data_IF_538805822457
#
_entry.id   IF_538805822457
#
_cell.length_a   1.000
_cell.length_b   1.000
_cell.length_c   1.000
_cell.angle_alpha   90.00
_cell.angle_beta   90.00
_cell.angle_gamma   90.00
#
_symmetry.space_group_name_H-M   'P 1'
#
loop_
_entity.id
_entity.type
_entity.pdbx_description
1 polymer ?
#
# COMPACT_ATOMS: atom_id res chain seq x y z
N UNK A 1 -24.38 9.44 7.09
CA UNK A 1 -22.61 8.97 7.85
C UNK A 1 -22.29 10.17 9.10
N UNK A 2 -21.62 10.02 10.17
CA UNK A 2 -21.06 10.66 11.00
C UNK A 2 -19.50 10.64 10.78
N UNK A 3 -19.13 10.22 9.70
CA UNK A 3 -17.55 10.55 8.99
C UNK A 3 -16.98 11.85 9.83
N UNK A 4 -18.11 12.65 9.39
CA UNK A 4 -17.39 14.55 10.03
C UNK A 4 -16.75 14.27 11.73
N UNK A 5 -17.13 13.30 12.60
CA UNK A 5 -16.50 13.51 14.11
C UNK A 5 -15.05 12.85 13.76
N UNK A 6 -14.54 12.39 12.76
CA UNK A 6 -13.36 11.78 12.65
C UNK A 6 -12.44 12.59 12.04
N UNK A 7 -12.73 13.37 10.95
CA UNK A 7 -12.30 14.28 9.89
C UNK A 7 -12.77 15.49 10.18
N UNK A 8 -12.42 16.28 11.43
CA UNK A 8 -13.15 17.48 12.01
C UNK A 8 -12.94 18.54 11.09
N UNK A 9 -11.83 18.83 10.15
CA UNK A 9 -11.34 19.98 9.98
C UNK A 9 -11.23 20.19 8.56
N UNK A 10 -12.18 20.86 7.70
CA UNK A 10 -12.36 20.93 5.99
C UNK A 10 -10.95 21.53 5.48
N UNK A 11 -10.19 22.25 6.66
CA UNK A 11 -8.77 22.60 5.77
C UNK A 11 -7.87 21.96 6.09
N UNK A 12 -7.85 21.57 6.94
CA UNK A 12 -7.05 19.85 6.78
C UNK A 12 -7.11 18.88 6.07
N UNK A 13 -8.30 18.47 5.46
CA UNK A 13 -9.15 17.61 4.60
C UNK A 13 -8.44 18.36 3.33
N UNK A 14 -8.22 19.65 3.02
CA UNK A 14 -7.57 19.88 1.79
C UNK A 14 -6.08 20.20 1.71
N UNK A 15 -5.96 20.12 3.15
CA UNK A 15 -4.11 19.67 3.52
C UNK A 15 -3.78 18.25 2.77
N UNK A 16 -4.32 17.14 2.61
CA UNK A 16 -4.34 16.11 2.38
C UNK A 16 -3.44 15.10 4.34
N UNK A 17 -3.83 15.54 5.11
CA UNK A 17 -3.16 15.31 6.15
C UNK A 17 -4.07 14.84 6.60
N UNK A 18 -5.31 15.07 7.09
CA UNK A 18 -6.84 14.13 7.47
C UNK A 18 -7.20 13.98 5.82
N UNK A 19 -7.21 12.65 5.91
CA UNK A 19 -8.05 11.81 4.52
C UNK A 19 -7.87 10.83 5.10
N UNK A 20 -8.90 9.86 4.27
CA UNK A 20 -9.48 8.37 4.08
C UNK A 20 -8.18 7.71 3.24
N UNK A 21 -7.82 6.66 3.38
CA UNK A 21 -6.92 6.14 2.55
C UNK A 21 -6.75 4.73 1.76
N UNK A 22 -7.89 4.48 2.44
CA UNK A 22 -8.54 3.62 2.06
C UNK A 22 -9.51 2.93 2.20
N UNK A 23 -10.42 1.63 1.48
CA UNK A 23 -11.65 1.59 1.61
C UNK A 23 -11.34 -0.70 1.50
N UNK A 24 -11.76 -1.04 2.79
CA UNK A 24 -12.23 -2.51 2.87
C UNK A 24 -13.58 -3.08 3.23
N UNK A 25 -13.94 -4.40 2.53
CA UNK A 25 -15.31 -4.28 2.98
C UNK A 25 -15.29 -6.05 2.99
N UNK A 26 -15.65 -6.36 4.50
CA UNK A 26 -15.55 -8.07 4.67
C UNK A 26 -15.88 -7.78 5.90
N UNK A 27 -16.45 -9.52 6.00
CA UNK A 27 -17.43 -10.37 7.34
C UNK A 27 -18.50 -8.72 7.51
N UNK A 28 -19.40 -8.76 6.19
CA UNK A 28 -20.28 -7.45 6.35
C UNK A 28 -20.33 -6.35 6.88
N UNK A 29 -19.00 -6.22 7.05
CA UNK A 29 -18.37 -4.87 7.38
C UNK A 29 -17.81 -4.01 6.79
N UNK A 30 -17.96 -2.96 6.95
CA UNK A 30 -16.73 -1.50 5.68
C UNK A 30 -16.06 -0.79 7.24
N UNK A 31 -14.88 -1.06 6.60
CA UNK A 31 -13.63 -0.58 7.06
C UNK A 31 -12.84 0.61 6.18
N UNK A 32 -12.39 2.07 7.03
CA UNK A 32 -11.98 2.66 6.27
C UNK A 32 -10.77 3.55 7.10
N UNK A 33 -9.77 2.94 6.47
CA UNK A 33 -8.09 3.47 7.01
C UNK A 33 -8.18 4.82 6.78
N UNK A 34 -7.76 5.48 8.27
CA UNK A 34 -7.91 7.04 7.57
C UNK A 34 -6.31 8.13 8.63
N UNK A 35 -5.87 8.79 8.29
CA UNK A 35 -5.05 9.75 8.64
C UNK A 35 -6.00 10.71 9.73
N UNK A 36 -5.60 10.59 10.91
CA UNK A 36 -6.18 12.03 11.71
C UNK A 36 -5.02 12.64 12.81
N UNK A 37 -5.39 13.44 12.96
CA UNK A 37 -4.79 14.60 13.73
C UNK A 37 -5.08 13.97 15.60
N UNK A 38 -4.07 13.25 15.85
CA UNK A 38 -3.91 12.40 17.35
C UNK A 38 -3.72 13.54 18.67
N UNK A 39 -2.74 14.55 18.56
CA UNK A 39 -2.63 15.88 19.16
C UNK A 39 -2.35 17.10 18.14
N UNK A 40 -2.06 18.32 18.62
CA UNK A 40 -1.70 19.42 18.04
C UNK A 40 -0.70 19.04 16.59
N UNK A 41 -0.97 19.47 15.65
CA UNK A 41 0.21 19.18 14.68
C UNK A 41 0.87 17.79 14.84
N UNK A 42 0.34 16.84 15.26
CA UNK A 42 1.08 15.24 15.17
C UNK A 42 -0.28 13.94 14.60
N UNK A 43 -0.05 13.60 13.60
CA UNK A 43 -0.97 12.95 12.98
C UNK A 43 -0.66 11.61 12.80
N UNK A 44 -1.56 10.47 13.05
CA UNK A 44 -1.16 9.02 12.83
C UNK A 44 -2.10 8.18 11.97
N UNK A 45 -2.36 6.81 11.99
CA UNK A 45 -3.38 6.15 11.05
C UNK A 45 -4.19 5.04 12.25
N UNK A 46 -5.33 4.91 11.24
CA UNK A 46 -6.27 4.37 12.58
C UNK A 46 -7.19 3.87 11.55
N UNK A 47 -7.82 2.93 12.01
CA UNK A 47 -9.07 2.20 11.20
C UNK A 47 -10.27 2.33 11.79
N UNK A 48 -11.13 3.28 11.05
CA UNK A 48 -12.98 2.93 11.58
C UNK A 48 -13.59 1.44 11.02
N UNK A 49 -14.87 1.59 10.99
CA UNK A 49 -15.61 0.30 10.55
C UNK A 49 -16.86 0.47 10.85
N UNK A 50 -17.89 0.39 10.33
CA UNK A 50 -19.55 0.42 10.15
C UNK A 50 -20.02 -1.62 9.81
N UNK A 51 -20.58 -1.44 10.59
CA UNK A 51 -21.40 -2.55 9.53
C UNK A 51 -22.10 -2.29 8.32
N UNK A 52 -21.78 -3.18 7.44
CA UNK A 52 -22.26 -2.94 5.74
C UNK A 52 -23.92 -2.63 5.46
N UNK A 53 -23.98 -1.49 5.13
CA UNK A 53 -25.76 -1.36 4.78
C UNK A 53 -25.22 0.17 3.97
N UNK A 54 -26.89 -0.24 3.00
CA UNK A 54 -26.68 1.01 1.42
C UNK A 54 -27.17 2.32 2.63
N UNK A 55 -27.81 2.22 3.89
CA UNK A 55 -29.15 3.43 4.30
C UNK A 55 -28.19 4.35 5.50
N UNK A 56 -27.84 3.59 5.95
CA UNK A 56 -27.06 3.97 6.95
C UNK A 56 -25.61 3.73 7.66
N UNK A 57 -24.55 4.36 7.36
CA UNK A 57 -23.09 3.73 7.86
C UNK A 57 -23.17 4.66 9.15
N UNK A 58 -22.77 3.99 10.09
CA UNK A 58 -21.97 4.64 11.67
C UNK A 58 -21.29 4.21 12.03
N UNK A 59 -19.75 4.90 11.54
CA UNK A 59 -18.50 4.77 12.03
C UNK A 59 -18.10 4.81 13.22
N UNK A 60 -17.41 3.76 13.69
CA UNK A 60 -16.54 3.41 14.88
C UNK A 60 -15.08 3.29 14.96
N UNK A 61 -14.31 3.66 16.13
CA UNK A 61 -12.88 2.67 15.77
C UNK A 61 -12.86 1.69 16.33
N UNK A 62 -11.89 1.12 15.22
CA UNK A 62 -11.65 -0.13 15.34
C UNK A 62 -10.28 -0.26 15.41
N UNK A 63 -8.97 0.14 14.96
CA UNK A 63 -8.05 0.19 15.16
C UNK A 63 -7.08 1.52 15.03
N UNK A 64 -6.45 1.69 16.40
CA UNK A 64 -5.32 2.98 16.69
C UNK A 64 -3.88 2.80 16.60
N UNK A 65 -3.28 3.38 15.84
CA UNK A 65 -1.71 3.95 16.72
C UNK A 65 -1.59 4.39 18.49
N UNK A 66 -0.35 4.26 18.68
CA UNK A 66 -0.20 4.79 20.25
C UNK A 66 -0.55 6.40 19.41
N UNK A 67 -0.91 6.87 20.70
CA UNK A 67 -1.22 8.36 20.59
C UNK A 67 0.45 9.33 20.63
N UNK A 68 1.46 8.30 21.11
CA UNK A 68 2.45 8.87 20.95
C UNK A 68 3.48 8.75 19.57
N UNK A 69 2.95 7.89 19.20
CA UNK A 69 3.27 7.09 17.52
C UNK A 69 2.90 8.14 16.88
N UNK A 70 3.74 9.63 16.49
CA UNK A 70 2.44 10.55 15.54
C UNK A 70 3.73 11.42 14.92
N UNK A 71 3.20 11.36 13.30
CA UNK A 71 4.25 12.23 12.92
C UNK A 71 3.40 13.84 12.36
N UNK A 72 4.93 14.71 12.69
CA UNK A 72 4.15 16.22 12.47
C UNK A 72 4.10 16.23 10.72
N UNK A 73 5.14 15.73 10.42
CA UNK A 73 5.12 16.07 8.47
C UNK A 73 4.24 15.16 7.69
N UNK A 74 3.06 14.61 8.35
CA UNK A 74 2.53 13.79 8.05
C UNK A 74 1.52 14.54 6.43
N UNK A 75 1.82 14.58 5.06
CA UNK A 75 1.19 14.84 4.23
C UNK A 75 1.23 13.34 3.41
N UNK A 76 1.92 12.63 2.88
CA UNK A 76 2.07 11.47 2.20
C UNK A 76 2.73 10.52 2.98
N UNK A 77 3.39 9.30 2.46
CA UNK A 77 4.30 8.22 2.85
C UNK A 77 3.02 7.17 4.03
N UNK A 78 1.60 7.58 3.66
CA UNK A 78 0.83 6.46 4.74
C UNK A 78 0.78 5.44 5.13
N UNK A 79 0.74 4.98 3.40
CA UNK A 79 0.06 3.09 2.65
C UNK A 79 -1.66 3.66 3.11
N UNK A 80 -2.06 2.49 3.97
CA UNK A 80 -3.09 2.60 4.35
C UNK A 80 -4.33 1.21 3.47
N UNK A 81 -3.29 0.59 2.48
CA UNK A 81 -3.91 -0.63 2.15
C UNK A 81 -4.75 -1.69 2.95
N UNK A 82 -5.85 -1.97 2.89
CA UNK A 82 -6.37 -3.17 3.91
C UNK A 82 -6.55 -4.20 2.65
N UNK A 83 -6.24 -5.60 3.05
CA UNK A 83 -6.27 -6.66 2.08
C UNK A 83 -6.81 -8.01 2.98
N UNK A 84 -8.22 -8.92 2.49
CA UNK A 84 -8.21 -10.25 3.32
C UNK A 84 -6.80 -11.01 3.15
N UNK A 85 -6.84 -11.43 4.16
CA UNK A 85 -6.14 -13.02 4.77
C UNK A 85 -6.59 -14.26 5.10
N UNK A 86 -7.25 -13.90 6.29
CA UNK A 86 -7.84 -15.27 6.13
C UNK A 86 -8.95 -14.93 7.67
N UNK A 87 -10.16 -16.08 8.22
CA UNK A 87 -11.16 -16.00 8.71
C UNK A 87 -11.54 -14.93 10.04
N UNK A 88 -9.52 -15.10 10.82
CA UNK A 88 -9.55 -14.36 11.66
C UNK A 88 -9.12 -13.23 11.92
N UNK A 89 -8.16 -12.80 10.67
CA UNK A 89 -7.40 -11.22 10.41
C UNK A 89 -7.26 -11.29 8.97
N UNK A 90 -7.26 -9.65 8.50
CA UNK A 90 -7.03 -8.98 7.73
C UNK A 90 -5.05 -8.48 7.47
N UNK A 91 -4.84 -7.78 6.52
CA UNK A 91 -3.48 -7.41 6.90
C UNK A 91 -3.83 -5.89 6.41
N UNK A 92 -2.60 -5.06 6.99
CA UNK A 92 -2.76 -3.61 6.43
C UNK A 92 -1.17 -3.09 6.43
N UNK A 93 -1.17 -2.31 5.24
CA UNK A 93 -0.20 -1.58 4.90
C UNK A 93 -0.15 -0.31 5.81
N UNK A 94 1.12 0.33 6.31
CA UNK A 94 1.73 1.47 6.98
C UNK A 94 2.74 2.26 6.26
N UNK A 95 2.56 3.33 5.80
CA UNK A 95 3.88 4.04 5.48
C UNK A 95 4.88 4.56 6.60
N UNK A 96 5.73 5.20 6.11
CA UNK A 96 6.56 5.64 6.95
C UNK A 96 6.55 6.73 8.02
N UNK A 97 5.36 7.36 7.34
CA UNK A 97 4.77 8.83 7.71
C UNK A 97 6.25 9.66 7.94
N UNK A 98 7.18 9.79 6.91
CA UNK A 98 8.28 10.51 7.11
C UNK A 98 9.21 10.32 8.57
N UNK A 99 8.60 9.26 8.97
CA UNK A 99 9.36 8.78 10.53
C UNK A 99 10.61 7.93 10.04
N UNK A 100 11.41 8.46 8.77
CA UNK A 100 12.53 6.72 7.88
C UNK A 100 12.97 6.13 9.25
N UNK A 101 13.60 6.14 10.09
CA UNK A 101 14.33 5.41 11.02
C UNK A 101 12.82 4.14 11.86
N UNK A 102 11.99 4.78 11.91
CA UNK A 102 10.47 3.84 12.56
C UNK A 102 10.72 2.79 11.46
N UNK A 103 10.73 3.01 10.22
CA UNK A 103 10.81 1.70 9.50
C UNK A 103 11.20 0.42 9.44
N UNK A 104 12.26 1.12 10.47
CA UNK A 104 13.11 -0.25 10.89
C UNK A 104 12.83 -0.89 12.29
N UNK A 105 12.00 -0.10 12.91
CA UNK A 105 12.11 -0.26 14.42
C UNK A 105 10.58 -1.12 14.88
N UNK A 106 11.15 -2.02 15.14
CA UNK A 106 10.36 -3.27 15.37
C UNK A 106 8.82 -2.85 16.83
N UNK A 107 9.35 -2.27 16.91
CA UNK A 107 8.09 -1.42 18.03
C UNK A 107 7.00 -0.55 17.53
N UNK A 108 7.80 0.33 16.32
CA UNK A 108 6.48 1.15 15.82
C UNK A 108 6.03 0.59 14.40
N UNK A 109 4.90 1.31 14.23
CA UNK A 109 3.68 0.79 13.13
C UNK A 109 4.30 1.50 12.12
N UNK A 110 5.39 2.31 11.91
CA UNK A 110 5.78 2.88 11.14
C UNK A 110 5.99 1.99 10.07
N UNK A 111 6.36 2.42 8.80
CA UNK A 111 6.74 1.45 7.67
C UNK A 111 7.07 -0.38 7.69
N UNK A 112 5.28 -0.60 7.80
CA UNK A 112 5.11 -1.94 7.86
C UNK A 112 3.66 -2.34 7.46
N UNK A 113 3.88 -3.85 7.25
CA UNK A 113 2.47 -4.61 7.10
C UNK A 113 2.22 -5.20 8.09
N UNK A 114 1.22 -4.69 9.04
CA UNK A 114 0.60 -5.42 10.10
C UNK A 114 -0.58 -6.67 9.71
N UNK A 115 -0.69 -7.50 10.35
CA UNK A 115 -1.53 -8.50 10.35
C UNK A 115 -2.42 -7.81 11.69
N UNK A 116 -3.95 -7.72 11.64
CA UNK A 116 -4.77 -7.04 12.58
C UNK A 116 -5.89 -8.20 12.65
N UNK A 117 -6.59 -8.72 13.91
CA UNK A 117 -7.47 -9.61 14.30
C UNK A 117 -8.74 -8.41 13.78
N UNK A 118 -9.97 -9.39 13.02
CA UNK A 118 -11.19 -8.95 13.04
C UNK A 118 -12.01 -8.10 14.27
N UNK A 119 -11.20 -8.19 15.66
CA UNK A 119 -11.71 -7.89 16.64
C UNK A 119 -11.19 -6.50 17.06
N UNK A 120 -10.01 -6.45 16.22
CA UNK A 120 -9.50 -5.16 16.20
C UNK A 120 -8.30 -5.25 16.75
N UNK A 121 -7.89 -6.24 17.61
CA UNK A 121 -6.65 -6.01 18.03
C UNK A 121 -5.19 -6.03 17.17
N UNK A 122 -3.95 -5.86 17.16
CA UNK A 122 -2.80 -5.98 16.64
C UNK A 122 -2.63 -7.55 16.68
N UNK A 123 -2.52 -8.22 15.77
CA UNK A 123 -1.71 -9.47 16.12
C UNK A 123 -0.19 -9.29 15.91
N UNK A 124 0.54 -9.25 14.76
CA UNK A 124 2.19 -9.10 15.07
C UNK A 124 2.16 -8.10 13.63
N UNK A 125 3.29 -7.47 14.06
CA UNK A 125 4.16 -6.77 12.50
C UNK A 125 4.57 -8.52 11.72
N UNK A 126 4.31 -8.49 10.71
CA UNK A 126 4.86 -9.30 9.32
C UNK A 126 5.70 -8.98 8.91
N UNK A 127 6.10 -7.65 8.65
CA UNK A 127 7.00 -6.73 7.74
C UNK A 127 7.43 -5.26 7.87
N UNK A 128 8.86 -5.17 8.17
CA UNK A 128 9.60 -4.04 8.25
C UNK A 128 10.14 -3.25 6.97
N UNK A 129 10.72 -2.50 6.65
CA UNK A 129 11.79 -1.56 6.20
C UNK A 129 10.85 -1.53 4.76
N UNK A 130 9.45 -0.80 5.33
CA UNK A 130 8.59 -0.11 4.10
C UNK A 130 8.94 1.78 4.23
N UNK A 131 8.40 1.72 3.11
CA UNK A 131 8.18 3.30 2.83
C UNK A 131 7.10 4.13 2.68
N UNK A 132 6.19 3.45 1.63
CA UNK A 132 4.89 4.13 1.47
C UNK A 132 4.11 3.24 0.11
N UNK A 133 3.89 2.04 0.76
CA UNK A 133 2.90 0.53 0.14
C UNK A 133 1.45 1.18 -0.04
N UNK A 134 1.34 1.33 -1.13
CA UNK A 134 0.07 2.28 -1.62
C UNK A 134 -0.83 0.84 -2.09
N UNK A 135 -0.45 -0.33 -3.04
CA UNK A 135 -1.45 -1.34 -3.83
C UNK A 135 -0.70 -2.53 -2.59
N UNK A 136 -1.85 -3.50 -2.64
CA UNK A 136 -1.42 -4.88 -2.29
C UNK A 136 -2.86 -5.56 -2.44
N UNK A 137 -2.27 -7.01 -2.85
CA UNK A 137 -3.30 -7.89 -3.15
C UNK A 137 -2.91 -9.62 -2.64
N UNK A 138 -3.48 -10.17 -2.11
CA UNK A 138 -3.57 -11.46 -1.66
C UNK A 138 -4.00 -12.35 -3.08
N UNK A 139 -2.81 -12.71 -3.61
CA UNK A 139 -3.15 -13.71 -4.59
C UNK A 139 -3.33 -15.71 -3.95
N UNK A 140 -4.89 -16.31 -3.71
CA UNK A 140 -5.00 -17.02 -2.94
C UNK A 140 -4.48 -18.67 -3.57
N UNK A 141 -4.22 -18.48 -4.68
CA UNK A 141 -3.82 -19.72 -5.49
C UNK A 141 -2.33 -19.88 -5.21
N UNK A 142 -1.52 -19.38 -5.21
CA UNK A 142 -0.32 -19.01 -4.83
C UNK A 142 0.05 -18.94 -3.50
N UNK A 143 -1.00 -18.54 -2.85
CA UNK A 143 -0.76 -18.03 -1.17
C UNK A 143 0.14 -16.62 -0.76
N UNK A 144 0.35 -15.72 -1.85
CA UNK A 144 1.35 -14.59 -1.88
C UNK A 144 0.62 -13.42 -1.74
N UNK A 145 1.05 -12.29 -1.10
CA UNK A 145 0.64 -11.03 -0.88
C UNK A 145 2.08 -10.59 -2.07
N UNK A 146 1.34 -9.68 -3.03
CA UNK A 146 2.04 -8.87 -3.77
C UNK A 146 1.53 -7.36 -3.81
N UNK A 147 2.61 -6.31 -3.48
CA UNK A 147 2.97 -5.30 -2.78
C UNK A 147 3.61 -3.90 -4.09
N UNK A 148 3.37 -3.17 -3.77
CA UNK A 148 3.47 -2.26 -4.86
C UNK A 148 3.74 -0.76 -4.00
N UNK A 149 4.95 -0.52 -3.98
CA UNK A 149 5.44 0.94 -3.26
C UNK A 149 5.87 2.09 -3.67
N UNK A 150 6.12 2.93 -3.31
CA UNK A 150 7.29 4.41 -3.82
C UNK A 150 8.37 4.56 -3.11
N UNK A 151 9.23 4.68 -4.01
CA UNK A 151 10.66 4.78 -3.73
C UNK A 151 10.59 6.26 -3.78
N UNK A 152 11.84 6.70 -3.35
CA UNK A 152 12.51 8.34 -2.80
C UNK A 152 12.32 9.01 -4.07
N UNK A 153 13.25 8.43 -4.80
CA UNK A 153 13.69 9.83 -6.15
C UNK A 153 13.88 8.51 -7.32
N UNK A 154 12.74 7.58 -7.73
CA UNK A 154 12.82 6.33 -8.31
C UNK A 154 13.04 5.58 -7.55
N UNK A 155 13.03 4.09 -7.92
CA UNK A 155 13.21 2.98 -6.75
C UNK A 155 12.03 2.85 -6.37
N UNK A 156 10.62 2.95 -6.56
CA UNK A 156 9.53 2.34 -6.74
C UNK A 156 9.49 0.79 -6.76
N UNK A 157 8.97 0.00 -6.19
CA UNK A 157 8.91 -1.11 -6.01
C UNK A 157 7.96 -2.29 -6.19
N UNK A 158 7.64 -3.55 -6.64
CA UNK A 158 7.19 -4.57 -6.12
C UNK A 158 7.56 -5.20 -5.82
N UNK A 159 6.81 -5.63 -4.23
CA UNK A 159 7.55 -6.66 -3.21
C UNK A 159 6.72 -7.91 -2.81
N UNK A 160 6.90 -8.83 -2.78
CA UNK A 160 5.91 -10.34 -2.30
C UNK A 160 6.41 -10.63 -1.15
N UNK A 161 5.66 -11.29 -0.25
CA UNK A 161 5.60 -11.70 0.98
C UNK A 161 4.61 -13.34 0.55
N UNK A 162 5.11 -14.46 1.20
CA UNK A 162 4.65 -15.85 0.87
C UNK A 162 3.21 -15.98 2.44
N UNK A 163 2.33 -16.77 2.29
CA UNK A 163 1.95 -17.02 3.19
C UNK A 163 3.05 -17.76 4.64
N UNK A 164 3.82 -18.20 4.34
CA UNK A 164 4.48 -19.39 5.15
C UNK A 164 5.65 -17.87 5.70
N UNK A 165 5.96 -17.00 5.48
CA UNK A 165 6.40 -15.49 5.77
C UNK A 165 5.59 -14.72 6.52
N UNK A 166 4.38 -14.72 6.14
CA UNK A 166 3.34 -14.30 7.18
C UNK A 166 3.13 -15.09 8.46
N UNK A 167 2.80 -15.90 8.61
CA UNK A 167 2.48 -17.08 9.75
C UNK A 167 4.06 -17.13 10.23
N UNK A 168 5.48 -17.13 10.26
CA UNK A 168 6.66 -17.02 10.75
C UNK A 168 6.63 -16.15 11.71
N UNK A 169 7.31 -16.60 12.73
CA UNK A 169 7.81 -15.72 13.84
C UNK A 169 8.31 -14.19 13.77
N UNK A 170 9.27 -14.68 12.56
CA UNK A 170 10.28 -13.36 12.04
C UNK A 170 9.41 -12.34 10.97
N UNK A 171 9.94 -11.55 11.43
CA UNK A 171 9.72 -10.20 10.16
C UNK A 171 10.73 -9.94 9.06
N UNK A 172 9.88 -10.15 8.35
CA UNK A 172 10.49 -9.54 6.69
C UNK A 172 11.04 -8.13 6.85
N UNK A 173 12.07 -8.61 6.52
CA UNK A 173 12.53 -6.51 6.26
C UNK A 173 13.03 -6.69 4.63
N UNK A 174 12.31 -5.35 4.28
CA UNK A 174 12.33 -4.76 2.99
C UNK A 174 13.40 -4.08 2.33
N UNK A 175 14.39 -3.28 3.91
CA UNK A 175 15.20 -2.87 3.89
C UNK A 175 15.24 -1.18 4.25
N UNK A 176 14.46 -0.39 3.54
CA UNK A 176 14.09 0.97 4.01
C UNK A 176 14.24 1.77 4.97
N UNK A 177 15.04 2.18 5.29
CA UNK A 177 15.85 3.39 4.61
C UNK A 177 17.42 2.78 4.33
N UNK A 178 17.29 1.51 4.63
CA UNK A 178 19.05 1.43 4.69
C UNK A 178 19.28 0.85 3.21
N UNK A 179 18.59 0.68 2.75
CA UNK A 179 18.43 0.31 1.31
C UNK A 179 17.46 0.72 0.42
N UNK A 180 17.67 0.78 -0.88
CA UNK A 180 16.52 1.30 -1.76
C UNK A 180 17.02 1.75 -3.06
N UNK A 181 16.63 1.27 -4.25
CA UNK A 181 16.56 1.52 -5.55
C UNK A 181 16.91 2.62 -6.45
N UNK A 182 15.99 3.63 -5.61
CA UNK A 182 16.04 5.26 -5.44
C UNK A 182 16.91 5.98 -4.90
N UNK A 183 17.46 7.01 -5.67
CA UNK A 183 18.20 8.20 -5.01
C UNK A 183 17.82 8.57 -3.76
N UNK A 184 18.33 8.95 -2.61
CA UNK A 184 18.13 9.36 -1.10
C UNK A 184 19.04 11.05 -1.39
N UNK A 185 18.27 11.48 -2.48
CA UNK A 185 18.35 13.41 -2.36
C UNK A 185 18.44 13.85 -0.85
N UNK A 186 17.23 13.70 -0.66
CA UNK A 186 16.58 14.71 0.75
C UNK A 186 16.70 13.94 2.04
N UNK A 187 17.14 12.65 2.43
CA UNK A 187 17.37 12.45 3.54
C UNK A 187 18.45 12.93 4.40
N UNK A 188 18.41 13.85 4.88
CA UNK A 188 19.06 14.69 5.92
C UNK A 188 19.11 13.85 7.33
N UNK A 189 19.54 12.55 7.54
CA UNK A 189 19.55 11.72 8.61
C UNK A 189 20.35 12.55 9.34
N UNK A 190 19.56 13.23 10.51
CA UNK A 190 20.31 14.55 11.18
C UNK A 190 20.47 13.76 12.81
N UNK A 191 20.39 12.39 12.60
CA UNK A 191 20.60 11.34 13.95
C UNK A 191 21.33 10.30 13.56
N UNK A 192 22.14 9.83 13.90
CA UNK A 192 23.36 8.76 13.58
C UNK A 192 22.92 7.28 13.52
N UNK A 193 21.44 7.32 13.16
CA UNK A 193 20.51 5.95 13.74
C UNK A 193 20.71 4.59 12.39
N UNK A 194 21.45 4.98 11.29
CA UNK A 194 21.48 4.37 10.48
C UNK A 194 22.42 5.26 9.28
N UNK A 195 23.60 3.73 8.79
CA UNK A 195 24.36 4.50 7.55
C UNK A 195 23.27 3.61 6.47
N UNK A 196 22.97 5.02 5.68
CA UNK A 196 22.61 4.17 4.08
C UNK A 196 23.79 3.75 3.50
N UNK A 197 23.40 2.53 2.94
CA UNK A 197 24.45 2.03 2.18
C UNK A 197 23.86 2.24 0.46
N UNK A 198 25.14 2.41 0.13
CA UNK A 198 25.27 3.07 -1.37
C UNK A 198 25.08 1.60 -2.44
N UNK A 199 24.80 0.24 -1.66
CA UNK A 199 24.62 -0.57 -2.05
C UNK A 199 22.89 -0.84 -2.56
N UNK A 200 22.74 -0.75 -3.95
CA UNK A 200 21.06 -1.19 -4.42
C UNK A 200 21.12 -2.44 -4.24
N UNK A 201 21.54 -3.09 -3.63
CA UNK A 201 21.23 -4.89 -3.70
C UNK A 201 21.13 -5.13 -2.20
N UNK A 202 19.72 -5.15 -1.82
CA UNK A 202 19.06 -5.76 -0.52
C UNK A 202 19.48 -7.01 0.28
N UNK A 203 19.77 -7.87 -0.64
CA UNK A 203 19.87 -9.46 -0.42
C UNK A 203 21.33 -9.34 0.52
N UNK A 204 22.65 -8.78 0.04
CA UNK A 204 23.98 -8.13 0.04
C UNK A 204 23.67 -7.31 1.62
N UNK A 205 22.86 -6.80 2.18
CA UNK A 205 22.14 -6.18 3.46
C UNK A 205 21.63 -7.34 4.41
N UNK A 206 21.29 -7.98 4.19
CA UNK A 206 20.29 -9.08 4.31
C UNK A 206 18.67 -8.70 4.32
N UNK A 207 18.42 -8.06 3.56
CA UNK A 207 17.13 -7.49 3.13
C UNK A 207 16.57 -8.72 2.33
N UNK A 208 15.17 -8.59 1.81
CA UNK A 208 14.34 -9.19 0.88
C UNK A 208 14.54 -8.22 -0.25
N UNK A 209 14.69 -8.84 -1.61
CA UNK A 209 14.88 -8.07 -2.73
C UNK A 209 13.41 -7.68 -3.22
N UNK A 210 13.16 -7.07 -3.69
CA UNK A 210 12.03 -6.59 -4.91
C UNK A 210 12.11 -7.16 -5.82
N UNK A 211 10.49 -7.80 -6.12
CA UNK A 211 10.36 -8.35 -7.86
C UNK A 211 10.71 -7.73 -8.75
N UNK A 212 10.42 -6.03 -8.63
CA UNK A 212 11.01 -5.33 -9.41
C UNK A 212 10.84 -3.61 -9.06
N UNK A 213 12.01 -2.99 -9.72
CA UNK A 213 11.83 -1.47 -9.27
C UNK A 213 11.73 -0.94 -10.44
N UNK A 214 11.61 0.41 -10.51
CA UNK A 214 11.27 1.30 -11.51
C UNK A 214 12.07 2.95 -11.29
N UNK A 215 13.07 2.98 -11.96
CA UNK A 215 13.26 3.92 -12.20
C UNK A 215 13.98 4.85 -13.75
N UNK A 216 13.72 6.17 -13.63
CA UNK A 216 12.84 6.83 -12.78
C UNK A 216 11.43 6.38 -12.35
N UNK A 217 11.05 6.77 -11.58
CA UNK A 217 9.45 6.37 -10.80
C UNK A 217 8.55 6.35 -11.75
N UNK A 218 7.18 5.75 -11.10
CA UNK A 218 6.05 5.80 -12.16
C UNK A 218 4.90 5.74 -11.24
N UNK A 219 5.43 5.88 -10.14
CA UNK A 219 4.72 6.03 -8.89
C UNK A 219 3.33 5.23 -8.65
N UNK A 220 3.41 3.64 -8.44
CA UNK A 220 2.15 2.82 -7.90
C UNK A 220 1.31 3.22 -7.06
N UNK A 221 0.22 2.78 -7.49
CA UNK A 221 -1.05 3.34 -6.32
C UNK A 221 -1.81 1.93 -6.49
N UNK A 222 -1.93 1.16 -6.63
CA UNK A 222 -2.47 -0.30 -6.52
C UNK A 222 -2.27 -1.29 -7.90
N UNK A 223 -1.85 -2.81 -6.64
CA UNK A 223 -1.32 -4.03 -7.44
C UNK A 223 -2.63 -4.82 -7.49
N UNK A 224 -3.72 -5.42 -8.23
CA UNK A 224 -4.33 -6.54 -8.28
C UNK A 224 -4.37 -7.58 -9.06
N UNK A 225 -4.81 -9.52 -8.70
CA UNK A 225 -4.43 -10.24 -9.61
C UNK A 225 -6.22 -10.04 -10.59
N UNK A 226 -5.55 -10.47 -11.63
CA UNK A 226 -6.79 -10.27 -13.12
C UNK A 226 -6.66 -11.88 -13.69
N UNK A 227 -6.59 -12.70 -12.88
CA UNK A 227 -7.07 -13.90 -13.43
C UNK A 227 -8.40 -13.98 -14.05
N UNK A 228 -8.14 -14.40 -15.22
CA UNK A 228 -9.40 -15.04 -16.24
C UNK A 228 -10.37 -13.83 -16.95
N UNK A 229 -9.50 -12.66 -17.02
CA UNK A 229 -10.00 -10.80 -17.09
C UNK A 229 -9.86 -11.16 -18.57
N UNK A 230 -9.35 -12.23 -19.34
CA UNK A 230 -8.84 -12.86 -20.47
C UNK A 230 -8.76 -14.18 -20.51
N UNK A 231 -8.89 -14.81 -21.58
CA UNK A 231 -9.04 -16.35 -21.70
C UNK A 231 -7.24 -16.77 -21.46
N UNK A 232 -6.62 -15.82 -21.80
CA UNK A 232 -5.32 -16.29 -21.65
C UNK A 232 -4.57 -15.85 -20.42
N UNK A 233 -5.27 -14.90 -19.77
CA UNK A 233 -4.73 -14.57 -18.06
C UNK A 233 -4.68 -16.15 -17.33
N UNK A 234 -3.78 -15.95 -16.45
CA UNK A 234 -3.23 -17.04 -15.76
C UNK A 234 -2.43 -16.67 -14.44
N UNK A 235 -2.43 -16.07 -13.82
CA UNK A 235 -1.36 -15.69 -12.38
C UNK A 235 -1.08 -14.02 -13.67
N UNK A 236 -1.80 -13.47 -13.90
CA UNK A 236 -1.58 -12.21 -14.33
C UNK A 236 -1.96 -11.11 -13.12
N UNK A 237 -1.28 -10.05 -13.38
CA UNK A 237 -1.33 -8.97 -12.83
C UNK A 237 -1.37 -7.49 -13.12
N UNK A 238 -2.75 -6.60 -12.88
CA UNK A 238 -2.47 -5.18 -13.06
C UNK A 238 -1.77 -4.20 -11.87
N UNK A 239 -0.91 -3.05 -12.44
CA UNK A 239 -0.36 -2.47 -11.68
C UNK A 239 -0.88 -1.08 -12.04
N UNK A 240 -1.66 -0.36 -11.32
CA UNK A 240 -2.13 1.13 -11.53
C UNK A 240 -0.75 2.07 -11.62
N UNK A 241 -0.90 3.15 -12.46
CA UNK A 241 0.63 4.53 -11.95
C UNK A 241 -0.20 5.64 -11.57
N UNK A 242 0.46 6.55 -11.10
CA UNK A 242 -0.14 8.26 -10.80
C UNK A 242 0.89 9.23 -11.98
N UNK A 243 2.65 8.81 -11.40
CA UNK A 243 2.87 9.63 -12.43
C UNK A 243 2.43 11.11 -12.50
N UNK A 244 3.79 12.31 -12.39
CA UNK A 244 3.66 13.43 -12.58
C UNK A 244 2.75 13.67 -13.99
N UNK A 245 3.69 13.31 -15.04
CA UNK A 245 3.54 13.25 -16.52
C UNK A 245 2.84 12.29 -17.41
N UNK A 246 2.31 12.12 -18.40
CA UNK A 246 2.25 10.74 -19.01
C UNK A 246 3.72 10.26 -19.84
N UNK A 247 3.62 8.68 -20.07
CA UNK A 247 4.54 8.24 -20.30
C UNK A 247 5.93 8.04 -19.18
N UNK A 248 6.67 6.98 -19.81
CA UNK A 248 7.33 5.81 -19.42
C UNK A 248 6.83 5.09 -17.82
N UNK A 249 5.36 4.38 -18.65
CA UNK A 249 4.68 3.71 -17.86
C UNK A 249 4.10 4.61 -16.35
N UNK A 250 4.06 5.96 -16.51
CA UNK A 250 3.43 7.02 -15.77
C UNK A 250 1.86 6.87 -16.52
N UNK A 251 0.86 7.14 -15.32
CA UNK A 251 -0.77 7.18 -15.83
C UNK A 251 -0.82 5.98 -16.66
N UNK A 252 -0.87 4.88 -16.10
CA UNK A 252 -1.11 3.81 -16.99
C UNK A 252 -1.39 2.38 -16.51
N UNK A 253 -1.68 1.39 -16.96
CA UNK A 253 -1.55 0.13 -15.65
C UNK A 253 -0.26 -0.73 -16.44
N UNK A 254 0.60 -1.40 -15.39
CA UNK A 254 1.22 -1.83 -16.34
C UNK A 254 0.52 -3.62 -15.96
N UNK A 255 0.50 -4.06 -17.15
CA UNK A 255 0.32 -6.09 -17.42
C UNK A 255 1.60 -6.71 -16.65
N UNK A 256 1.31 -7.40 -15.97
CA UNK A 256 2.72 -8.07 -15.08
C UNK A 256 2.12 -9.52 -15.15
N UNK A 257 3.64 -10.76 -15.35
CA UNK A 257 3.96 -11.86 -15.06
C UNK A 257 4.99 -11.74 -14.07
N UNK A 258 4.85 -12.68 -13.03
CA UNK A 258 5.79 -13.14 -12.30
C UNK A 258 5.72 -14.72 -12.52
N UNK A 259 7.44 -14.51 -12.16
CA UNK A 259 7.73 -16.31 -12.20
C UNK A 259 7.12 -17.00 -10.91
N UNK A 260 7.10 -18.22 -10.88
CA UNK A 260 6.18 -19.47 -9.78
C UNK A 260 7.04 -19.13 -8.29
N UNK A 261 8.21 -18.52 -8.19
CA UNK A 261 8.71 -17.86 -7.23
C UNK A 261 8.34 -16.63 -6.60
N UNK A 262 7.73 -15.90 -7.47
CA UNK A 262 7.54 -14.19 -7.39
C UNK A 262 9.02 -13.78 -7.00
N UNK A 263 9.98 -13.68 -7.78
CA UNK A 263 11.43 -13.01 -7.89
C UNK A 263 11.53 -12.23 -8.95
N UNK A 264 10.94 -12.44 -9.92
CA UNK A 264 11.44 -11.85 -11.15
C UNK A 264 9.91 -11.75 -11.73
N UNK A 265 9.94 -10.08 -12.19
CA UNK A 265 9.00 -10.31 -13.52
C UNK A 265 9.64 -11.16 -15.14
N UNK A 266 8.30 -11.57 -15.78
CA UNK A 266 8.45 -12.50 -16.35
C UNK A 266 7.81 -12.06 -18.05
N UNK A 267 6.66 -11.45 -17.73
CA UNK A 267 5.91 -10.47 -18.74
C UNK A 267 6.06 -8.86 -18.33
N UNK A 268 5.92 -8.30 -18.68
CA UNK A 268 5.77 -6.91 -18.84
C UNK A 268 5.07 -5.98 -19.97
N UNK A 269 3.88 -5.45 -19.89
CA UNK A 269 3.37 -4.64 -20.61
C UNK A 269 2.38 -3.38 -20.52
N UNK A 270 2.48 -2.58 -21.05
CA UNK A 270 1.99 -1.07 -20.71
C UNK A 270 1.12 -0.39 -21.76
N UNK A 271 0.05 -0.68 -20.44
CA UNK A 271 -1.57 0.24 -21.04
C UNK A 271 -1.60 1.35 -20.54
N UNK A 272 -1.81 2.41 -21.70
CA UNK A 272 -1.09 3.66 -21.39
C UNK A 272 -3.02 4.25 -21.75
N UNK A 273 -3.56 4.99 -20.31
CA UNK A 273 -4.55 5.32 -19.75
C UNK A 273 -4.14 7.05 -19.81
N UNK A 274 -3.29 7.78 -19.82
CA UNK A 274 -3.32 8.90 -19.72
C UNK A 274 -3.79 9.73 -17.88
N UNK A 275 -4.29 8.68 -17.44
CA UNK A 275 -4.81 9.12 -16.30
C UNK A 275 -3.91 8.79 -15.21
N UNK A 276 -4.20 9.65 -14.21
CA UNK A 276 -3.57 9.29 -12.91
C UNK A 276 -5.05 8.34 -12.12
N UNK A 277 -4.36 6.81 -12.07
CA UNK A 277 -4.98 5.83 -11.55
C UNK A 277 -5.05 5.27 -9.92
N UNK A 278 -6.46 6.11 -9.11
CA UNK A 278 -5.87 6.08 -8.09
C UNK A 278 -6.39 4.56 -7.34
N UNK A 279 -7.07 4.39 -7.78
CA UNK A 279 -7.54 2.56 -7.54
C UNK A 279 -8.26 1.99 -8.42
N UNK A 280 -8.25 0.65 -8.26
CA UNK A 280 -9.23 -0.34 -8.93
C UNK A 280 -9.53 -1.54 -8.21
N UNK A 281 -10.43 -2.00 -9.37
CA UNK A 281 -10.95 -3.26 -8.61
C UNK A 281 -11.07 -4.06 -9.45
N UNK A 282 -10.79 -5.77 -9.65
CA UNK A 282 -11.23 -6.57 -10.82
C UNK A 282 -12.86 -7.21 -10.19
N UNK A 283 -14.00 -6.99 -10.98
CA UNK A 283 -14.99 -7.88 -10.13
C UNK A 283 -15.08 -8.63 -11.42
N UNK A 284 -14.54 -10.16 -10.76
CA UNK A 284 -14.62 -11.51 -11.34
C UNK A 284 -15.89 -11.58 -12.01
N UNK A 285 -16.77 -11.79 -11.11
CA UNK A 285 -18.36 -12.12 -11.77
C UNK A 285 -19.32 -11.01 -13.11
N UNK A 286 -18.30 -10.28 -13.61
CA UNK A 286 -19.11 -9.63 -14.48
C UNK A 286 -17.51 -9.48 -15.91
N UNK A 287 -16.38 -10.00 -15.19
CA UNK A 287 -14.81 -9.90 -16.15
C UNK A 287 -15.00 -8.57 -16.16
N UNK A 288 -14.82 -7.39 -15.23
CA UNK A 288 -14.20 -6.22 -15.61
C UNK A 288 -13.90 -5.83 -14.28
N UNK A 289 -12.59 -4.68 -14.82
CA UNK A 289 -12.03 -3.99 -13.86
C UNK A 289 -12.31 -2.37 -13.83
N UNK A 290 -12.02 -2.13 -12.63
CA UNK A 290 -13.44 -0.93 -12.45
C UNK A 290 -11.81 -0.31 -12.32
N UNK A 291 -11.39 1.35 -12.49
CA UNK A 291 -10.72 2.39 -12.46
C UNK A 291 -11.13 3.08 -12.02
N UNK A 292 -10.48 3.92 -10.87
CA UNK A 292 -10.79 5.47 -10.31
C UNK A 292 -9.80 5.96 -10.73
N UNK A 293 -10.22 7.29 -11.62
CA UNK A 293 -9.27 8.33 -11.91
C UNK A 293 -9.39 9.40 -11.18
N UNK A 294 -8.39 9.99 -11.08
CA UNK A 294 -8.11 11.39 -10.37
C UNK A 294 -8.34 12.88 -11.13
N UNK A 295 -7.39 12.63 -12.24
CA UNK A 295 -7.95 14.21 -12.76
C UNK A 295 -8.82 14.18 -13.35
N UNK A 296 -9.58 13.73 -13.99
CA UNK A 296 -11.29 14.21 -14.57
C UNK A 296 -11.50 13.16 -13.43
N UNK A 297 -12.41 12.95 -12.30
CA UNK A 297 -12.65 12.43 -11.29
C UNK A 297 -13.70 11.51 -11.81
N UNK A 298 -13.90 10.18 -12.30
CA UNK A 298 -14.53 9.38 -13.35
C UNK A 298 -14.21 8.05 -12.30
N UNK A 299 -14.83 7.08 -12.61
CA UNK A 299 -14.68 5.87 -13.12
C UNK A 299 -15.16 5.45 -13.90
N UNK A 300 -13.88 4.52 -14.69
CA UNK A 300 -13.97 3.87 -15.85
C UNK A 300 -13.99 2.31 -15.75
N UNK A 301 -14.57 1.70 -16.69
CA UNK A 301 -14.57 0.31 -16.81
C UNK A 301 -13.88 -0.15 -18.16
N UNK A 302 -12.57 -1.43 -17.33
CA UNK A 302 -12.17 -1.88 -18.66
C UNK A 302 -12.86 -3.27 -18.83
N UNK A 303 -12.69 -3.56 -19.79
CA UNK A 303 -13.21 -5.00 -20.34
C UNK A 303 -12.37 -5.71 -21.51
N UNK A 304 -11.55 -7.10 -21.30
CA UNK A 304 -11.60 -8.11 -22.27
C UNK A 304 -12.25 -8.44 -23.26
N UNK A 305 -11.45 -7.57 -24.90
CA UNK A 305 -12.06 -7.63 -25.94
C UNK A 305 -12.02 -9.14 -26.40
#
# INVERSE_FOLDING_TARGET
TNLKEYLKDENIFKSGKVSIRGIFISNEKIFLSYMHEVKKDCYNMSILFSDFGLNNLVFKNFFSYDINECSKNMSNHTGGRMIPFNNDSFLFTTGDGQLYAEAQNSQSMWGKLLKINYDGTLNKIVAKGMRDTQGATYYSKDKVVVMSEHGPTGGDEINAITYEEIMSDNEVNFGWPIATYGEIKYIKIKENKFTIKDELNHSKNGFKEPIAHYTPSVAPSHIINVDNFNEKFSKDFFMSTLGNMPGIGRRALHHLKFDDEYKKVVYSDIINVGERIRDMIYVSEFNKVILILELSPSITILEAL
#
